data_IF_113362070638
#
_entry.id   IF_113362070638
#
_cell.length_a   1.000
_cell.length_b   1.000
_cell.length_c   1.000
_cell.angle_alpha   90.00
_cell.angle_beta   90.00
_cell.angle_gamma   90.00
#
_symmetry.space_group_name_H-M   'P 1'
#
loop_
_entity.id
_entity.type
_entity.pdbx_description
1 polymer ?
#
# COMPACT_ATOMS: atom_id res chain seq x y z
N UNK A 1 -31.88 -15.87 14.18
CA UNK A 1 -32.25 -17.17 14.11
C UNK A 1 -31.67 -17.30 12.03
N UNK A 2 -30.97 -17.77 11.25
CA UNK A 2 -30.31 -17.89 10.08
C UNK A 2 -29.99 -16.96 9.20
N UNK A 3 -28.87 -16.70 9.16
CA UNK A 3 -27.70 -16.51 8.13
C UNK A 3 -26.37 -17.03 8.30
N UNK A 4 -26.38 -18.05 7.91
CA UNK A 4 -24.75 -18.74 8.91
C UNK A 4 -24.12 -19.43 7.30
N UNK A 5 -24.86 -19.69 6.47
CA UNK A 5 -24.86 -21.04 5.00
C UNK A 5 -24.32 -20.54 3.79
N UNK A 6 -23.88 -19.95 3.49
CA UNK A 6 -23.36 -19.29 2.70
C UNK A 6 -21.68 -18.53 1.55
N UNK A 7 -20.79 -18.91 2.67
CA UNK A 7 -19.66 -18.50 2.55
C UNK A 7 -18.78 -19.77 2.48
N UNK A 8 -18.55 -20.93 2.16
CA UNK A 8 -17.64 -21.62 1.91
C UNK A 8 -17.63 -22.29 0.49
N UNK A 9 -18.29 -21.93 -0.49
CA UNK A 9 -18.33 -22.30 -1.94
C UNK A 9 -17.40 -21.40 -2.78
N UNK A 10 -16.72 -20.40 -2.43
CA UNK A 10 -16.29 -19.67 -3.48
C UNK A 10 -14.49 -20.14 -3.52
N UNK A 11 -14.10 -20.90 -2.87
CA UNK A 11 -12.63 -21.24 -3.12
C UNK A 11 -12.18 -22.56 -3.63
N UNK A 12 -13.10 -23.03 -4.24
CA UNK A 12 -12.90 -24.42 -5.13
C UNK A 12 -12.47 -24.45 -5.87
N UNK A 13 -13.16 -23.50 -7.18
CA UNK A 13 -12.88 -23.96 -8.48
C UNK A 13 -11.94 -22.99 -8.98
N UNK A 14 -10.60 -23.43 -8.32
CA UNK A 14 -8.83 -23.28 -9.21
C UNK A 14 -7.89 -23.81 -9.43
N UNK A 15 -8.56 -24.83 -9.76
CA UNK A 15 -7.01 -26.25 -9.65
C UNK A 15 -7.91 -27.21 -10.54
N UNK A 16 -8.00 -27.35 -12.01
CA UNK A 16 -7.75 -28.40 -12.32
C UNK A 16 -8.15 -27.91 -14.21
N UNK A 17 -7.39 -27.14 -14.58
CA UNK A 17 -7.38 -27.48 -16.79
C UNK A 17 -6.30 -28.31 -16.85
N UNK A 18 -6.74 -29.45 -17.56
CA UNK A 18 -5.80 -30.08 -18.31
C UNK A 18 -4.84 -29.49 -18.98
N UNK A 19 -3.34 -29.36 -19.12
CA UNK A 19 -2.32 -29.14 -20.32
C UNK A 19 -2.77 -30.04 -21.47
N UNK A 20 -3.37 -28.65 -22.07
CA UNK A 20 -3.02 -29.36 -23.65
C UNK A 20 -2.20 -28.57 -24.11
N UNK A 21 -1.61 -29.69 -25.04
CA UNK A 21 -0.38 -29.62 -26.00
C UNK A 21 -0.62 -28.37 -26.64
N UNK A 22 0.53 -27.69 -26.51
CA UNK A 22 0.55 -26.22 -27.57
C UNK A 22 0.25 -26.61 -28.62
N UNK A 23 0.33 -26.58 -29.89
CA UNK A 23 0.11 -26.83 -31.29
C UNK A 23 1.46 -25.34 -31.93
N UNK A 24 2.56 -25.44 -32.67
CA UNK A 24 3.60 -24.37 -32.95
C UNK A 24 2.59 -23.24 -33.16
N UNK A 25 3.07 -22.62 -32.42
CA UNK A 25 2.69 -20.74 -32.52
C UNK A 25 2.99 -20.35 -34.24
N UNK A 26 2.21 -19.99 -35.16
CA UNK A 26 1.87 -19.47 -36.08
C UNK A 26 2.75 -18.16 -35.83
N UNK A 27 3.77 -17.79 -36.72
CA UNK A 27 4.43 -16.54 -36.15
C UNK A 27 3.99 -15.43 -36.91
N UNK A 28 3.01 -15.54 -37.58
CA UNK A 28 2.04 -14.37 -38.06
C UNK A 28 0.89 -13.98 -37.32
N UNK A 29 0.58 -14.98 -36.01
CA UNK A 29 -0.10 -14.98 -34.95
C UNK A 29 0.38 -13.93 -33.71
N UNK A 30 2.08 -14.66 -33.45
CA UNK A 30 2.82 -13.62 -32.76
C UNK A 30 2.84 -12.43 -32.82
N UNK A 31 2.97 -11.67 -34.31
CA UNK A 31 3.22 -10.43 -34.67
C UNK A 31 1.89 -9.54 -34.63
N UNK A 32 0.36 -10.85 -34.49
CA UNK A 32 -0.52 -10.04 -34.00
C UNK A 32 -0.82 -9.67 -32.92
N UNK A 33 0.04 -10.66 -31.79
CA UNK A 33 -0.13 -10.22 -30.20
C UNK A 33 0.67 -8.95 -30.24
N UNK A 34 1.84 -8.39 -31.03
CA UNK A 34 2.16 -6.98 -30.78
C UNK A 34 1.29 -5.75 -31.19
N UNK A 35 0.17 -5.78 -31.60
CA UNK A 35 -0.60 -4.89 -31.32
C UNK A 35 -1.00 -4.37 -30.10
N UNK A 36 0.18 -3.15 -29.94
CA UNK A 36 0.12 -2.18 -28.62
C UNK A 36 -1.08 -2.36 -28.31
N UNK A 37 -1.31 -2.38 -27.01
CA UNK A 37 -2.33 -2.41 -26.38
C UNK A 37 -2.36 -0.59 -25.49
N UNK A 38 -2.69 0.53 -26.16
CA UNK A 38 -2.86 1.84 -26.71
C UNK A 38 -3.75 2.31 -25.14
N UNK A 39 -3.61 1.16 -24.06
CA UNK A 39 -4.16 1.58 -22.53
C UNK A 39 -2.95 2.83 -22.07
N UNK A 40 -3.63 4.19 -22.31
CA UNK A 40 -2.65 5.13 -21.86
C UNK A 40 -1.94 5.01 -19.97
N UNK A 41 -2.81 4.03 -19.72
CA UNK A 41 -2.49 3.81 -18.01
C UNK A 41 -1.69 2.35 -18.10
N UNK A 42 -0.90 2.04 -19.31
CA UNK A 42 -0.11 0.66 -19.23
C UNK A 42 1.35 1.28 -19.36
N UNK A 43 1.67 2.60 -19.05
CA UNK A 43 3.08 3.12 -19.97
C UNK A 43 3.77 3.34 -18.20
N UNK A 44 4.80 3.05 -18.30
CA UNK A 44 5.72 2.79 -17.48
C UNK A 44 5.98 4.25 -16.74
N UNK A 45 5.69 4.75 -15.65
CA UNK A 45 5.85 5.84 -14.90
C UNK A 45 7.52 5.82 -14.36
N UNK A 46 8.07 6.23 -15.29
CA UNK A 46 9.53 6.62 -13.98
C UNK A 46 9.87 7.43 -12.95
N UNK A 47 9.00 8.29 -12.98
CA UNK A 47 8.36 8.96 -11.79
C UNK A 47 8.07 8.51 -10.34
N UNK A 48 7.23 7.66 -10.56
CA UNK A 48 6.20 7.05 -9.97
C UNK A 48 6.04 5.12 -10.26
N UNK A 49 7.06 4.83 -9.77
CA UNK A 49 7.37 3.22 -10.10
C UNK A 49 6.30 2.10 -9.32
N UNK A 50 5.70 2.73 -8.45
CA UNK A 50 4.81 1.98 -7.55
C UNK A 50 3.63 2.55 -7.14
N UNK A 51 2.14 1.58 -6.46
CA UNK A 51 1.50 2.35 -6.62
C UNK A 51 1.03 3.03 -4.89
N UNK A 52 2.61 3.22 -4.05
CA UNK A 52 2.48 3.43 -2.43
C UNK A 52 4.02 4.06 -2.54
N UNK A 53 4.50 5.25 -2.02
CA UNK A 53 5.59 5.01 -1.67
C UNK A 53 6.44 4.54 -0.15
N UNK A 54 5.70 4.27 1.04
CA UNK A 54 5.74 3.12 1.49
C UNK A 54 4.39 2.50 2.22
N UNK A 55 3.77 3.59 2.61
CA UNK A 55 2.24 3.78 2.97
C UNK A 55 1.32 5.01 2.29
N UNK A 56 1.89 6.01 1.80
CA UNK A 56 1.07 7.16 1.46
C UNK A 56 0.78 6.23 0.12
N UNK A 57 -0.68 6.50 -0.32
CA UNK A 57 -0.93 6.21 -2.08
C UNK A 57 0.15 6.89 -3.10
N UNK A 58 0.25 6.31 -4.32
CA UNK A 58 0.68 7.69 -5.40
C UNK A 58 -0.60 7.74 -6.42
N UNK A 59 -0.34 8.52 -7.11
CA UNK A 59 -1.22 8.60 -8.72
C UNK A 59 -0.66 7.65 -9.71
N UNK A 60 -0.29 6.74 -9.52
CA UNK A 60 0.10 5.73 -10.59
C UNK A 60 -1.07 4.96 -10.86
N UNK A 61 -1.46 5.09 -11.98
CA UNK A 61 -2.48 4.03 -12.67
C UNK A 61 -2.83 2.98 -12.22
N UNK A 62 -3.36 2.03 -12.48
CA UNK A 62 -3.82 0.46 -12.86
C UNK A 62 -4.36 0.34 -13.83
N UNK A 63 -4.00 -0.24 -14.96
CA UNK A 63 -4.78 -0.32 -16.06
C UNK A 63 -5.88 -1.11 -16.09
N UNK A 64 -7.12 -0.98 -16.93
CA UNK A 64 -8.44 -1.71 -17.19
C UNK A 64 -8.08 -3.11 -17.70
N UNK A 65 -8.59 -4.14 -16.49
CA UNK A 65 -8.55 -5.38 -16.29
C UNK A 65 -7.18 -6.13 -15.94
N UNK A 66 -6.43 -5.45 -15.29
CA UNK A 66 -5.10 -5.53 -14.85
C UNK A 66 -4.90 -5.41 -13.43
N UNK A 67 -4.27 -6.79 -13.10
CA UNK A 67 -3.91 -6.56 -11.53
C UNK A 67 -2.41 -6.31 -10.94
N UNK A 68 -2.32 -5.77 -9.71
CA UNK A 68 -1.29 -5.51 -8.74
C UNK A 68 -0.92 -6.60 -7.91
N UNK A 69 -0.20 -6.78 -7.31
CA UNK A 69 -0.12 -7.35 -6.06
C UNK A 69 0.82 -6.76 -5.48
N UNK A 70 0.53 -7.23 -3.82
CA UNK A 70 2.10 -6.61 -3.26
C UNK A 70 2.12 -7.24 -1.47
N UNK A 71 3.24 -7.24 -2.10
CA UNK A 71 3.59 -8.09 -0.08
C UNK A 71 4.14 -6.72 0.69
N UNK A 72 3.30 -6.77 2.12
CA UNK A 72 4.14 -5.69 2.69
C UNK A 72 5.05 -6.66 3.88
N UNK A 73 5.66 -6.46 4.59
CA UNK A 73 6.73 -6.64 5.67
C UNK A 73 7.23 -5.82 6.67
N UNK A 74 6.58 -6.47 7.97
CA UNK A 74 7.48 -4.84 8.91
C UNK A 74 7.67 -6.67 10.24
N UNK A 75 9.32 -6.30 10.65
CA UNK A 75 10.11 -7.07 11.78
C UNK A 75 9.74 -6.22 13.17
N UNK A 76 9.05 -6.44 14.10
CA UNK A 76 8.69 -6.21 15.19
C UNK A 76 9.77 -5.92 16.23
N UNK A 77 11.39 -6.35 16.00
CA UNK A 77 12.36 -6.17 16.60
C UNK A 77 12.68 -4.72 16.52
N UNK A 78 12.80 -3.73 17.66
CA UNK A 78 13.40 -2.54 17.41
C UNK A 78 14.72 -2.20 17.14
N UNK A 79 14.89 -1.19 16.30
CA UNK A 79 16.68 -1.22 15.89
C UNK A 79 17.45 -0.36 16.68
N UNK A 80 16.14 0.34 17.74
CA UNK A 80 17.02 1.14 18.80
C UNK A 80 17.37 0.49 20.11
N UNK A 81 17.33 -0.65 19.80
CA UNK A 81 17.09 -1.55 21.20
C UNK A 81 18.70 -2.65 21.47
N UNK A 82 19.28 -1.87 22.43
CA UNK A 82 20.81 -2.71 23.05
C UNK A 82 21.50 -1.93 22.05
N UNK A 83 23.16 -3.01 22.23
CA UNK A 83 24.07 -2.36 21.32
C UNK A 83 24.44 -2.66 20.14
N UNK A 84 25.47 -2.44 19.31
CA UNK A 84 25.29 -3.53 18.15
C UNK A 84 25.56 -4.66 17.56
N UNK A 85 26.39 -5.38 18.84
CA UNK A 85 26.42 -6.79 19.27
C UNK A 85 25.19 -7.44 19.25
N UNK A 86 24.41 -6.81 20.24
CA UNK A 86 22.95 -7.27 20.17
C UNK A 86 21.71 -7.03 18.91
N UNK A 87 22.18 -6.10 18.30
CA UNK A 87 21.25 -6.13 17.02
C UNK A 87 21.96 -7.22 15.92
N UNK A 88 23.66 -6.91 15.52
CA UNK A 88 23.76 -8.34 14.55
C UNK A 88 23.45 -9.49 15.63
N UNK A 89 23.32 -9.71 16.73
CA UNK A 89 22.95 -11.06 17.24
C UNK A 89 21.44 -11.74 16.69
N UNK A 90 20.47 -10.46 16.75
CA UNK A 90 19.30 -10.66 16.40
C UNK A 90 19.26 -10.34 14.81
N UNK A 91 19.86 -10.21 14.01
CA UNK A 91 20.29 -10.34 12.66
C UNK A 91 19.75 -9.17 12.51
N UNK A 92 19.96 -7.99 12.91
CA UNK A 92 18.88 -6.56 12.52
C UNK A 92 17.44 -6.59 12.31
N UNK A 93 16.91 -7.77 13.79
CA UNK A 93 15.38 -7.51 13.53
C UNK A 93 14.99 -8.47 12.59
N UNK A 94 15.71 -9.05 12.11
CA UNK A 94 15.52 -10.45 11.11
C UNK A 94 14.86 -11.57 11.57
N UNK A 95 15.29 -12.32 13.05
CA UNK A 95 15.35 -12.77 13.95
C UNK A 95 14.14 -12.80 14.84
N UNK A 96 13.10 -11.30 14.66
CA UNK A 96 11.74 -11.34 15.36
C UNK A 96 10.59 -11.64 14.81
N UNK A 97 9.34 -11.56 15.27
CA UNK A 97 7.98 -11.80 14.49
C UNK A 97 8.16 -10.74 13.96
N UNK A 98 6.72 -11.31 12.85
CA UNK A 98 6.97 -10.32 11.17
C UNK A 98 5.66 -10.02 11.40
N UNK A 99 4.97 -8.52 11.04
CA UNK A 99 3.57 -8.34 10.84
C UNK A 99 3.58 -8.58 9.09
N UNK A 100 2.70 -9.30 8.15
CA UNK A 100 2.60 -9.59 6.94
C UNK A 100 1.18 -8.78 6.58
N UNK A 101 1.50 -8.50 4.93
CA UNK A 101 0.38 -7.43 4.76
C UNK A 101 0.52 -8.30 3.19
N UNK A 102 -1.21 -8.62 2.42
CA UNK A 102 -0.74 -9.18 1.47
C UNK A 102 -2.31 -8.33 0.54
N UNK A 103 -1.82 -7.37 -0.46
CA UNK A 103 -2.59 -6.53 -1.37
C UNK A 103 -3.02 -6.80 -2.43
N UNK A 104 -4.32 -6.87 -2.99
CA UNK A 104 -4.12 -7.34 -4.43
C UNK A 104 -5.35 -6.10 -4.73
N UNK A 105 -4.86 -5.40 -6.15
CA UNK A 105 -5.74 -4.43 -7.04
C UNK A 105 -6.44 -4.91 -8.29
N UNK A 106 -7.09 -4.31 -8.52
CA UNK A 106 -7.61 -4.70 -9.74
C UNK A 106 -8.33 -3.68 -10.81
N UNK A 107 -8.06 -3.20 -11.79
CA UNK A 107 -8.55 -1.63 -12.57
C UNK A 107 -9.50 -2.30 -13.08
N UNK A 108 -10.72 -1.42 -12.76
CA UNK A 108 -12.11 -1.80 -13.27
C UNK A 108 -12.61 -1.16 -14.69
N UNK A 109 -12.05 0.36 -14.61
CA UNK A 109 -11.84 1.14 -15.98
C UNK A 109 -10.92 2.25 -15.86
N UNK A 110 -10.50 2.54 -16.96
CA UNK A 110 -9.32 4.04 -17.44
C UNK A 110 -9.54 4.92 -15.62
N UNK A 111 -8.76 4.96 -14.68
CA UNK A 111 -8.66 5.85 -13.84
C UNK A 111 -9.26 4.91 -12.56
N UNK A 112 -9.98 3.69 -12.42
CA UNK A 112 -10.46 3.65 -11.49
C UNK A 112 -10.05 2.14 -10.84
N UNK A 113 -9.75 1.54 -9.58
CA UNK A 113 -9.65 0.56 -8.96
C UNK A 113 -9.64 0.44 -7.82
N UNK A 114 -10.03 -0.92 -8.36
CA UNK A 114 -10.54 -1.02 -6.60
C UNK A 114 -9.60 -2.66 -5.94
N UNK A 115 -9.59 -2.57 -4.64
CA UNK A 115 -8.72 -3.38 -3.70
C UNK A 115 -9.12 -3.98 -2.30
N UNK A 116 -7.97 -5.67 -2.21
CA UNK A 116 -8.15 -6.05 -1.11
C UNK A 116 -7.26 -6.36 -0.65
N UNK A 117 -7.24 -5.76 1.00
CA UNK A 117 -5.84 -5.59 1.54
C UNK A 117 -6.10 -6.58 2.85
N UNK A 118 -4.84 -7.28 3.50
CA UNK A 118 -5.08 -8.64 4.70
C UNK A 118 -3.57 -8.06 5.15
N UNK A 119 -3.79 -7.45 6.45
CA UNK A 119 -2.48 -7.69 7.40
C UNK A 119 -2.88 -8.57 8.52
N UNK A 120 -1.64 -9.14 9.15
CA UNK A 120 -1.61 -9.62 10.21
C UNK A 120 -1.94 -8.90 11.39
N UNK A 121 -1.43 -7.47 11.23
CA UNK A 121 -1.89 -6.40 12.13
C UNK A 121 -3.23 -6.15 12.69
N UNK A 122 -3.89 -6.42 13.61
CA UNK A 122 -4.97 -6.24 14.24
C UNK A 122 -6.29 -7.47 13.12
N UNK A 123 -5.34 -8.18 12.73
CA UNK A 123 -6.01 -9.31 11.38
C UNK A 123 -7.19 -8.32 10.45
N UNK A 124 -6.56 -7.34 9.99
CA UNK A 124 -7.34 -6.43 9.68
C UNK A 124 -7.26 -6.52 8.08
N UNK A 125 -8.64 -6.42 7.48
CA UNK A 125 -8.87 -6.14 6.25
C UNK A 125 -9.12 -4.99 5.71
N UNK A 126 -8.72 -4.34 4.49
CA UNK A 126 -9.03 -3.24 3.99
C UNK A 126 -9.88 -3.82 2.80
N UNK A 127 -10.89 -3.05 2.52
CA UNK A 127 -11.40 -2.79 1.01
C UNK A 127 -11.19 -1.26 1.08
N UNK A 128 -11.24 -0.70 -0.55
CA UNK A 128 -10.47 0.00 -1.13
C UNK A 128 -11.26 0.33 -2.34
N UNK A 129 -11.34 2.06 -2.67
CA UNK A 129 -11.91 1.97 -4.52
C UNK A 129 -10.75 3.42 -4.27
N UNK A 130 -10.32 3.39 -5.46
CA UNK A 130 -9.52 4.54 -6.06
C UNK A 130 -9.67 5.40 -6.93
N UNK A 131 -10.45 6.59 -7.46
CA UNK A 131 -10.54 7.00 -8.98
C UNK A 131 -9.15 8.39 -9.11
N UNK A 132 -8.66 8.11 -10.02
CA UNK A 132 -7.75 8.71 -10.55
C UNK A 132 -8.30 10.22 -10.93
N UNK A 133 -8.69 11.26 -10.89
CA UNK A 133 -8.85 12.35 -11.10
C UNK A 133 -8.06 13.45 -12.16
N UNK A 134 -6.73 13.47 -11.84
CA UNK A 134 -6.05 14.14 -12.63
C UNK A 134 -4.69 13.48 -13.18
N UNK A 135 -4.30 12.65 -14.03
CA UNK A 135 -3.02 12.52 -14.61
C UNK A 135 -1.82 13.85 -14.13
N UNK A 136 -0.61 13.39 -13.67
CA UNK A 136 0.46 14.26 -13.81
C UNK A 136 0.94 14.79 -14.80
N UNK A 137 0.63 13.69 -16.07
CA UNK A 137 1.11 13.92 -16.96
C UNK A 137 0.20 15.10 -18.06
N UNK A 138 -1.13 15.31 -17.80
CA UNK A 138 -1.82 16.01 -18.57
C UNK A 138 -1.89 17.23 -18.12
N UNK A 139 -1.60 17.03 -16.63
CA UNK A 139 -1.63 18.82 -15.21
C UNK A 139 -0.47 18.92 -14.35
N UNK A 140 -0.62 19.85 -14.03
CA UNK A 140 0.35 20.55 -13.37
C UNK A 140 0.25 19.78 -11.97
N UNK A 141 -0.56 18.74 -11.73
CA UNK A 141 -0.26 17.75 -10.26
C UNK A 141 -1.22 16.87 -10.62
N UNK A 142 -1.28 15.63 -10.20
CA UNK A 142 -2.03 14.65 -10.28
C UNK A 142 -2.67 14.61 -9.33
N UNK A 143 -4.05 14.12 -8.81
CA UNK A 143 -5.47 13.56 -7.86
C UNK A 143 -5.56 12.39 -8.03
N UNK A 144 -5.85 12.19 -7.30
CA UNK A 144 -6.68 10.63 -7.11
C UNK A 144 -7.13 10.73 -5.80
N UNK A 145 -8.75 10.30 -5.88
CA UNK A 145 -10.15 10.29 -4.61
C UNK A 145 -9.44 8.70 -4.01
N UNK A 146 -9.69 8.60 -2.83
CA UNK A 146 -9.41 7.25 -2.39
C UNK A 146 -10.32 6.55 -1.02
N UNK A 147 -11.12 5.89 -1.40
CA UNK A 147 -12.12 5.44 -0.35
C UNK A 147 -11.80 3.89 0.19
N UNK A 148 -12.07 3.70 1.28
CA UNK A 148 -11.05 2.38 2.13
C UNK A 148 -12.02 2.31 3.52
N UNK A 149 -12.43 1.38 4.13
CA UNK A 149 -12.90 0.70 5.10
C UNK A 149 -12.32 -0.25 5.69
N UNK A 150 -11.81 -0.37 6.33
CA UNK A 150 -10.72 -1.14 7.39
C UNK A 150 -12.04 -2.01 8.37
N UNK A 151 -11.86 -3.28 8.21
CA UNK A 151 -12.11 -4.10 9.05
C UNK A 151 -11.40 -5.15 10.63
N UNK A 152 -11.21 -4.61 11.77
CA UNK A 152 -10.19 -5.82 12.41
C UNK A 152 -10.95 -7.07 12.74
N UNK A 153 -10.34 -8.07 13.10
CA UNK A 153 -10.41 -9.57 13.22
C UNK A 153 -11.11 -10.25 11.74
N UNK A 154 -10.33 -10.15 11.06
CA UNK A 154 -11.21 -10.63 10.21
C UNK A 154 -12.50 -9.95 9.01
N UNK A 155 -12.22 -8.63 9.61
CA UNK A 155 -13.79 -7.79 9.15
C UNK A 155 -14.74 -8.15 9.83
N UNK A 156 -14.70 -8.62 10.97
CA UNK A 156 -15.85 -8.80 12.11
C UNK A 156 -15.97 -8.09 12.93
N UNK A 157 -15.04 -7.03 13.35
CA UNK A 157 -15.36 -6.02 14.38
C UNK A 157 -14.17 -4.81 13.97
N UNK A 158 -14.67 -3.70 14.42
CA UNK A 158 -14.33 -2.55 14.63
C UNK A 158 -13.87 -2.10 13.09
N UNK A 159 -14.84 -1.04 12.72
CA UNK A 159 -14.82 -0.38 11.25
C UNK A 159 -14.35 0.72 11.01
N UNK A 160 -13.21 0.73 10.51
CA UNK A 160 -12.42 1.91 10.14
C UNK A 160 -12.91 3.23 8.91
N UNK A 161 -13.98 3.40 8.35
CA UNK A 161 -13.95 4.02 7.22
C UNK A 161 -12.68 5.39 7.17
N UNK A 162 -12.52 5.66 5.69
CA UNK A 162 -11.49 6.70 5.44
C UNK A 162 -11.68 6.98 4.04
N UNK A 163 -11.23 8.24 4.23
CA UNK A 163 -11.40 9.14 2.85
C UNK A 163 -9.87 9.50 2.40
N UNK A 164 -9.43 9.29 1.84
CA UNK A 164 -8.37 10.19 1.07
C UNK A 164 -8.20 11.32 -0.02
N UNK A 165 -7.29 12.43 -0.22
CA UNK A 165 -6.83 13.11 -1.40
C UNK A 165 -5.55 12.85 -1.92
N UNK A 166 -4.85 12.08 -2.74
CA UNK A 166 -4.07 12.09 -3.12
C UNK A 166 -3.45 13.05 -4.36
N UNK A 167 -2.46 14.29 -3.80
CA UNK A 167 -2.03 14.68 -4.50
C UNK A 167 -0.55 15.11 -4.95
N UNK A 168 -0.09 14.40 -6.20
CA UNK A 168 1.10 14.52 -6.83
C UNK A 168 2.03 15.27 -7.63
N UNK A 169 3.17 15.64 -7.59
CA UNK A 169 3.99 16.43 -8.51
C UNK A 169 5.30 15.68 -8.88
N UNK A 170 5.11 14.94 -10.57
CA UNK A 170 6.06 14.56 -10.82
C UNK A 170 7.91 15.84 -10.87
N UNK A 171 8.46 15.02 -10.98
CA UNK A 171 9.80 16.36 -11.52
C UNK A 171 10.23 15.81 -12.19
N UNK A 172 10.02 15.33 -13.65
CA UNK A 172 10.07 14.44 -14.85
C UNK A 172 10.53 13.24 -14.46
N UNK A 173 11.57 12.64 -14.88
CA UNK A 173 11.64 10.99 -14.78
C UNK A 173 12.82 11.03 -13.55
N UNK A 174 12.88 12.24 -12.33
CA UNK A 174 13.70 12.13 -11.21
C UNK A 174 12.90 11.70 -10.13
N UNK A 175 12.04 11.84 -10.27
CA UNK A 175 11.21 11.22 -9.36
C UNK A 175 9.51 12.38 -8.81
N UNK A 176 9.15 11.91 -7.57
CA UNK A 176 7.94 12.24 -7.18
C UNK A 176 7.51 12.81 -6.14
N UNK A 177 7.07 13.97 -5.91
CA UNK A 177 6.31 14.32 -4.45
C UNK A 177 4.79 14.01 -4.50
N UNK A 178 4.62 13.88 -2.92
CA UNK A 178 2.87 13.26 -2.79
C UNK A 178 3.02 14.30 -1.57
N UNK A 179 1.29 15.04 -1.32
CA UNK A 179 0.72 15.54 -0.31
C UNK A 179 -0.97 14.24 -0.01
N UNK A 180 -1.22 14.33 1.00
CA UNK A 180 -1.98 13.10 1.04
C UNK A 180 -2.90 13.65 2.52
N UNK A 181 -3.62 14.61 2.22
CA UNK A 181 -4.85 14.54 3.42
C UNK A 181 -5.72 13.93 3.40
N UNK A 182 -6.26 13.14 4.79
CA UNK A 182 -7.01 11.79 4.65
C UNK A 182 -7.55 12.59 6.10
N UNK A 183 -9.18 11.78 6.14
CA UNK A 183 -9.48 11.81 7.45
C UNK A 183 -10.61 9.94 7.20
N UNK A 184 -10.12 9.71 8.41
CA UNK A 184 -10.10 8.38 9.13
C UNK A 184 -11.56 8.33 10.24
N UNK A 185 -12.48 8.15 10.16
CA UNK A 185 -13.64 7.61 11.26
C UNK A 185 -13.42 6.21 11.76
N UNK A 186 -13.77 5.94 13.41
CA UNK A 186 -13.69 5.23 14.32
C UNK A 186 -11.82 4.72 14.17
N UNK A 187 -10.71 5.73 14.12
CA UNK A 187 -9.74 5.69 14.14
C UNK A 187 -9.50 5.14 15.39
N UNK A 188 -10.14 5.01 16.40
CA UNK A 188 -9.35 4.67 18.41
C UNK A 188 -10.14 3.52 18.34
N UNK A 189 -9.06 2.10 18.09
CA UNK A 189 -9.57 0.72 18.60
C UNK A 189 -9.67 0.52 20.16
N UNK A 190 -10.59 1.66 21.12
CA UNK A 190 -10.50 1.32 22.20
C UNK A 190 -11.84 1.13 22.27
N UNK A 191 -12.66 0.04 23.01
CA UNK A 191 -13.97 0.00 23.65
C UNK A 191 -14.58 1.41 24.11
N UNK A 192 -15.64 1.56 23.16
CA UNK A 192 -16.67 2.47 24.08
C UNK A 192 -16.67 2.79 25.16
N UNK A 193 -16.60 1.56 26.32
CA UNK A 193 -16.43 2.04 27.32
C UNK A 193 -15.95 2.65 28.26
N UNK A 194 -14.49 3.09 27.48
CA UNK A 194 -13.46 4.44 27.96
C UNK A 194 -14.47 5.69 28.36
N UNK A 195 -14.68 5.99 29.14
CA UNK A 195 -15.46 7.47 29.18
C UNK A 195 -14.66 8.44 29.13
N UNK A 196 -13.91 8.64 27.84
CA UNK A 196 -12.74 9.27 27.38
C UNK A 196 -13.38 10.73 26.50
N UNK A 197 -13.36 11.60 27.03
CA UNK A 197 -13.91 12.84 25.51
C UNK A 197 -12.93 12.98 24.80
N UNK A 198 -12.23 11.89 24.45
CA UNK A 198 -11.03 11.50 22.99
C UNK A 198 -12.49 11.71 21.64
N UNK A 199 -11.47 12.25 21.07
CA UNK A 199 -12.06 12.51 19.21
C UNK A 199 -11.94 10.90 19.10
N UNK A 200 -13.27 10.17 18.19
CA UNK A 200 -13.11 9.49 17.50
C UNK A 200 -12.60 9.26 15.95
N UNK A 201 -12.20 9.98 15.69
CA UNK A 201 -11.72 10.50 14.30
C UNK A 201 -9.69 11.19 14.21
N UNK A 202 -9.37 10.56 13.08
CA UNK A 202 -8.09 11.04 12.83
C UNK A 202 -8.57 11.86 11.57
N UNK A 203 -7.75 13.25 11.83
CA UNK A 203 -7.53 13.63 10.56
C UNK A 203 -6.05 13.77 10.15
N UNK A 204 -4.97 13.22 9.07
CA UNK A 204 -3.60 13.60 9.27
C UNK A 204 -3.41 14.20 7.55
N UNK A 205 -2.02 14.83 7.60
CA UNK A 205 -1.64 15.38 6.49
C UNK A 205 -0.01 14.38 5.69
N UNK A 206 -0.37 13.16 5.45
CA UNK A 206 0.76 12.44 4.65
C UNK A 206 1.20 13.62 3.73
N UNK A 207 2.75 13.05 3.87
CA UNK A 207 4.06 14.30 3.07
C UNK A 207 4.90 13.18 2.59
N UNK A 208 5.16 13.18 1.16
CA UNK A 208 5.99 12.06 0.74
C UNK A 208 7.07 12.79 -0.16
N UNK A 209 8.27 11.69 -0.71
CA UNK A 209 8.74 11.95 -1.38
C UNK A 209 9.73 10.81 -2.19
N UNK A 210 9.63 10.71 -3.63
CA UNK A 210 10.81 9.95 -3.91
C UNK A 210 11.27 10.04 -4.97
N UNK A 211 12.89 9.65 -5.07
CA UNK A 211 13.73 10.42 -5.98
C UNK A 211 14.68 9.43 -6.49
N UNK A 212 14.99 9.40 -8.12
CA UNK A 212 16.01 8.29 -9.19
C UNK A 212 17.25 8.32 -8.59
N UNK A 213 17.66 7.63 -8.37
CA UNK A 213 18.86 7.31 -7.90
C UNK A 213 19.76 7.04 -8.95
N UNK A 214 19.61 6.44 -10.12
CA UNK A 214 20.03 5.36 -11.20
C UNK A 214 18.53 4.96 -12.33
N UNK A 215 19.22 4.15 -12.60
CA UNK A 215 17.62 4.19 -14.13
C UNK A 215 16.86 2.97 -13.24
N UNK A 216 17.15 2.16 -12.30
CA UNK A 216 15.93 1.68 -11.84
C UNK A 216 15.69 1.21 -10.23
N UNK A 217 16.84 2.30 -9.88
CA UNK A 217 16.47 2.63 -8.42
C UNK A 217 16.34 3.90 -7.54
N UNK A 218 15.70 3.86 -6.45
CA UNK A 218 15.29 5.18 -5.72
C UNK A 218 15.15 5.22 -4.48
N UNK A 219 15.37 5.91 -3.42
CA UNK A 219 15.00 6.60 -2.23
C UNK A 219 14.06 7.35 -2.36
N UNK A 220 13.52 7.13 -0.89
CA UNK A 220 12.16 7.55 -0.27
C UNK A 220 12.19 7.77 0.64
N UNK A 221 11.25 8.84 1.37
CA UNK A 221 10.84 8.79 2.55
C UNK A 221 9.06 9.47 2.65
N UNK A 222 8.64 9.14 3.55
CA UNK A 222 7.16 10.15 3.76
C UNK A 222 6.85 10.25 5.18
N UNK A 223 5.76 11.02 5.72
CA UNK A 223 5.59 11.21 6.92
C UNK A 223 4.02 11.42 6.90
N UNK A 224 3.26 11.19 8.14
CA UNK A 224 1.75 11.52 8.39
C UNK A 224 1.74 12.05 9.33
N UNK A 225 2.05 13.13 9.63
CA UNK A 225 1.49 13.81 10.64
C UNK A 225 0.03 14.04 10.71
N UNK A 226 -0.41 13.76 12.38
CA UNK A 226 -2.27 14.49 12.27
C UNK A 226 -2.40 15.55 12.88
N UNK A 227 -3.35 15.89 12.25
CA UNK A 227 -3.52 17.90 12.09
C UNK A 227 -5.03 18.01 13.03
N UNK A 228 -5.62 17.07 13.25
CA UNK A 228 -7.02 17.00 14.04
C UNK A 228 -7.59 15.60 14.58
N UNK A 229 -7.86 15.82 15.87
CA UNK A 229 -8.65 14.34 15.97
C UNK A 229 -8.03 13.42 17.11
N UNK A 230 -7.96 12.58 17.03
CA UNK A 230 -7.28 11.42 17.82
C UNK A 230 -5.51 11.86 17.85
N UNK A 231 -5.38 12.25 19.07
CA UNK A 231 -3.95 12.45 19.07
C UNK A 231 -2.51 11.27 20.03
N UNK A 232 -2.94 10.28 20.45
CA UNK A 232 -1.81 9.74 20.53
C UNK A 232 -0.90 8.90 19.87
N UNK A 233 0.41 8.67 20.83
CA UNK A 233 1.65 8.26 19.56
C UNK A 233 2.21 9.15 19.03
N UNK A 234 3.07 8.77 18.12
CA UNK A 234 3.80 9.81 17.58
C UNK A 234 3.29 9.68 15.56
N UNK A 235 3.87 10.76 15.29
CA UNK A 235 3.83 11.26 13.71
C UNK A 235 4.60 9.68 13.21
N UNK A 236 3.89 9.09 12.21
CA UNK A 236 4.17 7.83 11.49
C UNK A 236 5.24 8.41 10.20
N UNK A 237 6.22 7.63 10.44
CA UNK A 237 7.39 8.38 9.24
C UNK A 237 7.72 7.18 8.80
N UNK A 238 8.48 6.96 7.61
CA UNK A 238 8.86 5.52 6.94
C UNK A 238 10.14 6.46 5.85
N UNK A 239 11.10 6.08 5.84
CA UNK A 239 12.01 6.32 4.57
C UNK A 239 12.63 4.75 4.58
N UNK A 240 13.47 4.75 3.39
CA UNK A 240 14.36 3.68 2.65
C UNK A 240 14.62 3.48 0.91
N UNK A 241 14.78 2.58 0.90
CA UNK A 241 15.12 2.59 -0.89
C UNK A 241 14.76 1.21 -1.79
N UNK A 242 14.09 1.82 -3.13
CA UNK A 242 13.62 0.78 -4.04
C UNK A 242 14.22 0.42 -5.06
N UNK A 243 14.44 -0.92 -5.71
CA UNK A 243 14.52 -1.08 -6.80
C UNK A 243 13.39 -1.82 -7.91
N UNK A 244 13.66 -1.50 -8.75
CA UNK A 244 12.61 -1.25 -9.74
C UNK A 244 13.21 -3.01 -10.97
N UNK A 245 12.48 -3.71 -11.19
CA UNK A 245 13.14 -4.72 -12.06
C UNK A 245 11.62 -5.40 -13.10
N UNK A 246 11.71 -5.07 -13.76
CA UNK A 246 10.50 -5.00 -14.69
C UNK A 246 9.29 -4.54 -14.23
N UNK A 247 8.46 -5.37 -14.45
CA UNK A 247 6.47 -5.28 -13.51
C UNK A 247 7.22 -5.70 -11.97
N UNK A 248 8.44 -5.95 -11.50
CA UNK A 248 8.57 -5.59 -9.92
C UNK A 248 9.30 -5.05 -9.46
N UNK A 249 9.00 -4.23 -8.10
CA UNK A 249 9.01 -3.64 -7.27
C UNK A 249 9.65 -3.87 -6.11
N UNK A 250 11.28 -3.90 -5.35
CA UNK A 250 11.20 -4.51 -3.95
C UNK A 250 11.80 -3.33 -3.57
N UNK A 251 11.31 -3.14 -2.30
CA UNK A 251 11.31 -1.48 -1.12
C UNK A 251 11.97 -2.01 0.27
N UNK A 252 12.99 -1.95 0.71
CA UNK A 252 13.58 -1.56 1.81
C UNK A 252 13.22 -0.80 2.21
N UNK A 253 12.60 -0.80 3.56
CA UNK A 253 12.17 0.41 4.41
C UNK A 253 12.62 0.14 5.98
N UNK A 254 12.49 0.98 6.39
CA UNK A 254 12.77 1.78 7.76
C UNK A 254 11.35 2.64 8.48
N UNK A 255 10.68 1.90 9.22
CA UNK A 255 9.58 2.70 9.80
C UNK A 255 9.14 2.88 10.96
N UNK A 256 8.69 3.84 11.82
CA UNK A 256 8.57 3.94 13.16
C UNK A 256 6.96 3.18 13.45
N UNK A 257 6.47 2.97 13.06
CA UNK A 257 5.07 1.95 13.34
C UNK A 257 4.93 0.68 12.23
N UNK A 258 3.94 0.03 12.56
CA UNK A 258 4.09 -1.48 11.65
C UNK A 258 2.89 -0.82 10.70
N UNK A 259 2.18 -0.39 10.92
CA UNK A 259 0.31 0.03 10.77
C UNK A 259 0.77 -0.28 8.68
N UNK A 260 0.38 0.05 7.97
CA UNK A 260 0.46 -0.41 6.42
C UNK A 260 -1.22 0.33 5.87
N UNK A 261 -1.91 0.10 6.39
CA UNK A 261 -3.46 0.65 5.98
C UNK A 261 -3.59 1.84 6.44
N UNK A 262 -4.29 3.01 5.49
CA UNK A 262 -4.98 4.51 6.03
C UNK A 262 -5.24 4.60 7.48
N UNK A 263 -6.25 3.92 8.06
CA UNK A 263 -6.63 3.39 9.94
C UNK A 263 -5.87 3.42 10.72
N UNK A 264 -5.06 2.31 9.93
CA UNK A 264 -3.49 2.37 10.69
C UNK A 264 -2.41 3.13 11.19
N UNK A 265 -2.59 4.20 10.09
CA UNK A 265 -1.53 5.23 9.73
C UNK A 265 -2.11 6.28 10.84
N UNK A 266 -3.24 6.23 10.51
CA UNK A 266 -3.86 7.70 11.53
C UNK A 266 -3.67 6.88 12.45
N UNK A 267 -3.95 6.02 13.42
CA UNK A 267 -3.74 5.51 14.56
C UNK A 267 -2.21 6.56 15.04
N UNK A 268 -1.20 6.48 14.38
CA UNK A 268 -0.12 6.90 15.05
C UNK A 268 1.18 5.88 14.98
N UNK A 269 2.22 6.03 15.20
CA UNK A 269 3.16 5.04 15.40
C UNK A 269 3.38 5.36 17.04
N UNK A 270 3.77 4.07 17.72
CA UNK A 270 3.74 3.80 19.03
C UNK A 270 5.13 4.31 19.89
N UNK A 271 6.08 4.41 19.41
CA UNK A 271 7.06 5.60 19.78
C UNK A 271 8.50 6.10 18.89
N UNK A 272 8.33 7.15 19.03
CA UNK A 272 9.52 7.76 18.11
C UNK A 272 10.99 7.59 18.10
N UNK A 273 10.96 6.92 19.28
CA UNK A 273 12.42 6.31 19.46
C UNK A 273 13.36 5.09 18.46
N UNK A 274 11.87 4.36 18.02
CA UNK A 274 11.89 2.55 17.86
C UNK A 274 11.88 3.20 16.04
N UNK A 275 12.79 2.61 15.75
CA UNK A 275 12.50 2.29 14.19
C UNK A 275 12.58 0.45 13.73
N UNK A 276 11.66 0.20 13.03
CA UNK A 276 11.95 -1.46 12.31
C UNK A 276 12.18 -1.22 10.82
N UNK A 277 12.61 -2.56 10.95
CA UNK A 277 13.19 -3.00 9.64
C UNK A 277 12.20 -3.42 8.81
N UNK A 278 11.63 -3.52 7.44
CA UNK A 278 10.65 -4.19 6.70
C UNK A 278 10.97 -3.95 5.01
N UNK A 279 10.83 -4.87 4.93
CA UNK A 279 10.58 -4.57 3.18
C UNK A 279 9.12 -5.03 2.75
N UNK A 280 9.31 -4.77 0.69
CA UNK A 280 7.55 -4.59 0.49
C UNK A 280 8.19 -5.03 -0.89
N UNK A 281 7.12 -5.67 -1.57
CA UNK A 281 7.29 -6.64 -2.65
C UNK A 281 6.12 -6.31 -3.67
N UNK A 282 6.55 -5.57 -4.98
CA UNK A 282 4.94 -5.19 -5.77
C UNK A 282 5.51 -5.73 -6.85
N UNK A 283 4.36 -6.63 -7.55
CA UNK A 283 4.31 -7.44 -8.88
C UNK A 283 3.24 -6.72 -9.87
N UNK A 284 3.86 -6.13 -10.65
CA UNK A 284 2.49 -5.80 -11.52
C UNK A 284 2.54 -6.35 -12.70
N UNK A 285 0.76 -6.65 -13.46
CA UNK A 285 0.35 -7.55 -13.90
C UNK A 285 0.33 -6.99 -15.45
N UNK A 286 0.82 -5.94 -15.51
CA UNK A 286 1.13 -5.37 -16.89
C UNK A 286 2.54 -4.91 -17.43
#
# INVERSE_FOLDING_TARGET
>A
MTLRLLLPLLIAAAVAAPAAAQAPADPAAAANTAAQDDDPDRDPNDSQPDFYVATLNTNLRLPRGKFNFRLTHRFTTALGEGDFGDLAGRLFGLDGGALVGLDLKYGLFPGFDIGIYRTSLDKTIQLQGRYNVLKDADAPIGLSIVANVDGTDNFTDEFSPGVAFVLSRELGDRGAIYLQPAYVGNSRLIEADAADDEDDYTATLGIGARFRLGRNSYVFAEGSPRIAGYDRGVTVASFGFEQRYGGHVFQLNFSNHFGTTLAQVARGGANSDNWYFGFNLTRKFF
#
